data_IF_628973691754
#
_entry.id   IF_628973691754
#
_cell.length_a   1.000
_cell.length_b   1.000
_cell.length_c   1.000
_cell.angle_alpha   90.00
_cell.angle_beta   90.00
_cell.angle_gamma   90.00
#
_symmetry.space_group_name_H-M   'P 1'
#
loop_
_entity.id
_entity.type
_entity.pdbx_description
1 polymer ?
#
# COMPACT_ATOMS: atom_id res chain seq x y z
N UNK A 1 51.68 -23.77 -14.35
CA UNK A 1 50.25 -23.33 -14.43
C UNK A 1 48.95 -24.12 -13.51
N UNK A 2 49.79 -24.19 -12.08
CA UNK A 2 49.10 -25.21 -11.15
C UNK A 2 48.76 -24.38 -9.60
N UNK A 3 49.22 -22.99 -9.45
CA UNK A 3 49.09 -22.36 -8.38
C UNK A 3 48.01 -21.27 -8.01
N UNK A 4 47.29 -21.32 -9.69
CA UNK A 4 46.26 -20.16 -9.35
C UNK A 4 44.84 -20.29 -9.74
N UNK A 5 44.59 -22.12 -9.60
CA UNK A 5 43.48 -23.03 -9.80
C UNK A 5 43.07 -23.61 -8.00
N UNK A 6 43.77 -23.22 -7.29
CA UNK A 6 43.63 -23.79 -5.68
C UNK A 6 42.84 -21.91 -5.09
N UNK A 7 42.79 -20.96 -5.11
CA UNK A 7 42.14 -19.90 -4.85
C UNK A 7 40.86 -19.21 -5.37
N UNK A 8 40.29 -20.07 -6.59
CA UNK A 8 38.64 -20.15 -6.31
C UNK A 8 37.70 -21.03 -6.52
N UNK A 9 38.33 -22.22 -5.49
CA UNK A 9 37.27 -22.82 -5.04
C UNK A 9 36.83 -22.24 -3.00
N UNK A 10 37.22 -21.71 -2.94
CA UNK A 10 37.16 -21.05 -1.37
C UNK A 10 36.22 -20.12 -1.47
N UNK A 11 35.54 -19.51 -2.43
CA UNK A 11 34.90 -18.40 -2.58
C UNK A 11 33.33 -18.87 -3.14
N UNK A 12 33.42 -19.83 -2.99
CA UNK A 12 31.88 -20.41 -3.57
C UNK A 12 31.27 -21.53 -3.01
N UNK A 13 31.06 -20.99 -1.53
CA UNK A 13 30.37 -22.35 -0.74
C UNK A 13 29.85 -21.19 0.28
N UNK A 14 29.31 -20.11 0.41
CA UNK A 14 28.81 -19.49 1.33
C UNK A 14 27.59 -18.62 0.29
N UNK A 15 26.85 -19.39 -0.10
CA UNK A 15 25.76 -19.49 -1.11
C UNK A 15 24.93 -20.70 -1.21
N UNK A 16 24.00 -20.80 -0.14
CA UNK A 16 23.08 -21.64 0.13
C UNK A 16 23.04 -22.42 1.14
N UNK A 17 22.14 -22.51 1.37
CA UNK A 17 21.85 -23.74 3.22
C UNK A 17 22.43 -23.09 4.26
N UNK A 18 21.38 -22.60 5.41
CA UNK A 18 20.13 -22.91 6.02
C UNK A 18 19.77 -21.70 7.09
N UNK A 19 18.86 -20.90 6.60
CA UNK A 19 18.13 -20.01 8.11
C UNK A 19 16.55 -20.58 7.68
N UNK A 20 16.07 -21.78 7.12
CA UNK A 20 14.90 -21.97 7.74
C UNK A 20 14.94 -23.06 9.08
N UNK A 21 15.18 -22.21 10.32
CA UNK A 21 14.70 -22.44 11.29
C UNK A 21 14.11 -21.60 12.07
N UNK A 22 12.97 -21.88 13.03
CA UNK A 22 11.64 -21.39 13.73
C UNK A 22 10.93 -20.43 13.41
N UNK A 23 9.84 -21.37 12.45
CA UNK A 23 8.60 -21.38 13.08
C UNK A 23 8.58 -21.94 14.27
N UNK A 24 8.99 -21.34 15.58
CA UNK A 24 8.50 -21.40 16.93
C UNK A 24 7.22 -20.60 17.17
N UNK A 25 5.82 -21.85 17.16
CA UNK A 25 4.97 -21.54 17.86
C UNK A 25 4.72 -21.51 19.36
N UNK A 26 5.35 -20.32 19.75
CA UNK A 26 4.92 -19.78 21.42
C UNK A 26 4.06 -19.06 21.80
N UNK A 27 2.63 -19.36 21.88
CA UNK A 27 1.61 -18.67 22.43
C UNK A 27 1.95 -18.36 23.61
N UNK A 28 2.02 -16.91 23.88
CA UNK A 28 1.89 -16.36 25.21
C UNK A 28 1.54 -15.16 25.12
N UNK A 29 0.28 -14.84 25.91
CA UNK A 29 -0.07 -13.53 25.91
C UNK A 29 0.22 -12.66 24.88
N UNK A 30 -0.88 -12.16 23.90
CA UNK A 30 -1.30 -10.49 23.30
C UNK A 30 -1.16 -9.92 24.65
N UNK A 31 -0.78 -8.68 24.87
CA UNK A 31 -0.44 -7.64 25.99
C UNK A 31 -2.05 -7.19 25.41
N UNK A 32 -3.18 -7.66 26.09
CA UNK A 32 -4.41 -6.56 25.78
C UNK A 32 -3.91 -5.25 26.17
N UNK A 33 -3.94 -4.48 24.91
CA UNK A 33 -3.70 -3.75 24.36
C UNK A 33 -5.24 -3.10 24.73
N UNK A 34 -5.28 -2.96 26.15
CA UNK A 34 -6.71 -2.57 27.42
C UNK A 34 -6.71 -0.23 26.21
N UNK A 35 -6.84 -0.73 25.39
CA UNK A 35 -7.26 0.89 24.83
C UNK A 35 -8.26 1.60 25.58
N UNK A 36 -7.46 2.11 26.93
CA UNK A 36 -8.52 2.55 27.51
C UNK A 36 -9.28 3.20 26.97
N UNK A 37 -10.43 2.82 27.52
CA UNK A 37 -11.46 3.57 26.93
C UNK A 37 -11.93 4.40 28.02
N UNK A 38 -10.84 5.64 27.99
CA UNK A 38 -10.99 7.04 28.80
C UNK A 38 -12.00 8.12 28.57
N UNK A 39 -13.22 7.96 29.07
CA UNK A 39 -14.25 8.69 29.16
C UNK A 39 -13.79 10.27 29.88
N UNK A 40 -13.84 11.05 28.64
CA UNK A 40 -13.31 12.61 28.65
C UNK A 40 -13.80 13.43 28.00
N UNK A 41 -14.66 14.42 27.72
CA UNK A 41 -15.04 15.31 26.87
C UNK A 41 -15.12 15.30 25.46
N UNK A 42 -16.51 15.38 25.26
CA UNK A 42 -17.03 15.65 23.53
C UNK A 42 -16.61 16.38 22.68
N UNK A 43 -15.24 16.51 22.77
CA UNK A 43 -14.62 17.14 21.81
C UNK A 43 -14.93 16.93 20.80
N UNK A 44 -15.31 17.31 19.91
CA UNK A 44 -15.58 17.35 18.22
C UNK A 44 -14.52 17.19 17.72
N UNK A 45 -13.62 16.24 17.36
CA UNK A 45 -12.05 16.63 16.49
C UNK A 45 -12.60 17.15 15.53
N UNK A 46 -11.99 18.42 15.05
CA UNK A 46 -11.42 19.39 14.43
C UNK A 46 -11.07 18.90 12.82
N UNK A 47 -11.22 18.77 11.91
CA UNK A 47 -10.54 18.91 10.42
C UNK A 47 -9.59 19.70 10.33
N UNK A 48 -8.22 19.87 10.38
CA UNK A 48 -7.66 21.00 10.79
C UNK A 48 -7.03 21.36 9.38
N UNK A 49 -7.10 22.72 8.76
CA UNK A 49 -6.36 22.94 7.84
C UNK A 49 -7.82 22.58 6.17
N UNK A 50 -9.11 22.49 6.40
CA UNK A 50 -9.67 22.52 5.72
C UNK A 50 -9.89 24.64 5.14
N UNK A 51 -10.22 24.88 6.02
CA UNK A 51 -10.42 26.11 6.07
C UNK A 51 -9.63 27.32 5.40
N UNK A 52 -9.88 27.74 4.53
CA UNK A 52 -8.85 28.57 3.64
C UNK A 52 -9.49 30.08 4.22
N UNK A 53 -10.58 30.59 4.74
CA UNK A 53 -11.05 32.12 4.70
C UNK A 53 -10.37 32.32 6.79
N UNK A 54 -10.15 33.50 6.12
CA UNK A 54 -9.12 34.39 7.92
C UNK A 54 -10.03 34.08 9.08
N UNK A 55 -11.55 34.51 8.89
CA UNK A 55 -12.69 34.48 10.10
C UNK A 55 -13.24 33.35 10.34
N UNK A 56 -12.87 31.81 9.32
CA UNK A 56 -13.57 30.83 9.65
C UNK A 56 -12.98 30.03 10.53
N UNK A 57 -13.76 29.16 11.13
CA UNK A 57 -13.43 27.96 11.92
C UNK A 57 -13.32 27.18 10.84
N UNK A 58 -12.70 26.00 11.30
CA UNK A 58 -12.58 24.53 10.74
C UNK A 58 -13.35 23.54 11.04
N UNK A 59 -14.25 22.83 9.83
CA UNK A 59 -15.27 22.16 10.27
C UNK A 59 -14.98 20.79 11.15
N UNK A 60 -16.02 20.78 12.29
CA UNK A 60 -16.29 19.42 13.01
C UNK A 60 -16.37 18.40 12.27
N UNK A 61 -15.12 17.23 12.87
CA UNK A 61 -15.75 16.13 11.66
C UNK A 61 -16.94 14.89 12.90
N UNK A 62 -17.93 14.83 12.34
CA UNK A 62 -19.36 13.90 12.20
C UNK A 62 -18.75 12.63 12.37
N UNK A 63 -20.08 11.43 12.99
CA UNK A 63 -20.02 10.25 13.36
C UNK A 63 -19.97 10.02 11.86
N UNK A 64 -19.48 8.43 11.50
CA UNK A 64 -19.29 8.04 10.67
C UNK A 64 -21.11 7.52 9.80
N UNK A 65 -22.13 7.76 10.58
CA UNK A 65 -23.39 7.20 10.09
C UNK A 65 -23.94 8.47 9.64
N UNK A 66 -23.19 9.93 9.44
CA UNK A 66 -23.98 10.94 8.76
C UNK A 66 -23.20 11.07 7.25
N UNK A 67 -22.50 10.48 7.44
CA UNK A 67 -21.68 10.72 5.88
C UNK A 67 -22.41 9.46 4.99
N UNK A 68 -22.62 10.25 3.40
CA UNK A 68 -22.84 8.82 2.48
C UNK A 68 -22.21 7.74 2.64
N UNK A 69 -22.69 6.80 2.30
CA UNK A 69 -22.38 5.45 2.13
C UNK A 69 -21.03 5.37 1.08
N UNK A 70 -21.63 5.94 -0.26
CA UNK A 70 -20.69 6.27 -1.48
C UNK A 70 -18.92 6.52 -0.77
N UNK A 71 -19.21 7.34 0.40
CA UNK A 71 -17.60 7.86 1.12
C UNK A 71 -16.40 6.47 1.05
N UNK A 72 -17.16 5.29 1.58
CA UNK A 72 -16.68 3.77 2.26
C UNK A 72 -15.83 3.32 1.20
N UNK A 73 -17.17 3.01 -0.17
CA UNK A 73 -16.85 2.56 -1.38
C UNK A 73 -15.37 3.26 -1.87
N UNK A 74 -15.16 4.54 -1.60
CA UNK A 74 -13.88 5.20 -2.71
C UNK A 74 -12.63 4.40 -2.03
N UNK A 75 -12.78 3.90 -0.53
CA UNK A 75 -11.98 3.00 -0.16
C UNK A 75 -11.17 2.16 -0.31
N UNK A 76 -12.06 1.92 -1.37
CA UNK A 76 -11.77 0.32 -1.95
C UNK A 76 -10.84 0.03 -2.96
N UNK A 77 -10.06 -1.08 -3.01
CA UNK A 77 -8.73 -0.95 -3.96
C UNK A 77 -9.41 -0.75 -5.37
N UNK A 78 -8.64 -0.01 -6.15
CA UNK A 78 -9.09 -0.07 -7.41
C UNK A 78 -8.91 -1.55 -8.06
N UNK A 79 -10.01 -2.46 -8.91
CA UNK A 79 -9.15 -3.87 -9.35
C UNK A 79 -8.61 -3.82 -10.57
N UNK A 80 -8.19 -4.75 -10.55
CA UNK A 80 -7.29 -4.98 -11.80
C UNK A 80 -7.81 -4.79 -13.31
N UNK A 81 -6.66 -4.36 -14.02
CA UNK A 81 -7.70 -4.28 -15.66
C UNK A 81 -7.96 -5.46 -16.07
N UNK A 82 -7.67 -6.66 -16.02
CA UNK A 82 -8.04 -7.87 -16.29
C UNK A 82 -9.38 -8.16 -15.70
N UNK A 83 -9.59 -7.66 -14.75
CA UNK A 83 -11.15 -8.22 -13.90
C UNK A 83 -11.80 -7.05 -14.11
N UNK A 84 -12.06 -6.07 -14.67
CA UNK A 84 -12.84 -5.30 -15.42
C UNK A 84 -13.50 -5.41 -16.85
N UNK A 85 -15.07 -5.35 -16.33
CA UNK A 85 -16.37 -5.48 -17.38
C UNK A 85 -15.16 -5.11 -18.71
N UNK A 86 -15.49 -5.44 -20.05
CA UNK A 86 -15.22 -4.71 -21.22
C UNK A 86 -16.42 -3.67 -21.86
N UNK A 87 -16.95 -2.48 -20.87
CA UNK A 87 -18.03 -1.95 -20.82
C UNK A 87 -17.22 -0.55 -21.84
N UNK A 88 -17.76 -0.78 -23.06
CA UNK A 88 -17.43 0.62 -23.89
C UNK A 88 -17.79 1.70 -23.01
N UNK A 89 -18.56 1.90 -22.33
CA UNK A 89 -18.66 3.28 -21.71
C UNK A 89 -17.81 3.62 -20.43
N UNK A 90 -17.23 2.49 -20.04
CA UNK A 90 -16.24 2.77 -19.15
C UNK A 90 -14.99 3.73 -19.10
N UNK A 91 -14.77 5.00 -18.95
CA UNK A 91 -13.51 6.11 -19.08
C UNK A 91 -12.44 5.61 -18.58
N UNK A 92 -12.89 5.25 -17.47
CA UNK A 92 -11.68 4.87 -16.37
C UNK A 92 -10.61 3.66 -17.13
N UNK A 93 -11.64 2.55 -17.44
CA UNK A 93 -10.58 1.51 -18.10
C UNK A 93 -9.90 1.82 -19.00
N UNK A 94 -10.55 2.86 -20.23
CA UNK A 94 -9.67 3.40 -21.39
C UNK A 94 -8.44 3.90 -21.06
N UNK A 95 -8.69 4.85 -20.21
CA UNK A 95 -7.33 6.01 -19.38
C UNK A 95 -6.58 4.57 -18.78
N UNK A 96 -7.06 3.74 -18.64
CA UNK A 96 -5.62 2.69 -17.84
C UNK A 96 -4.95 2.00 -18.64
N UNK A 97 -5.74 1.31 -19.59
CA UNK A 97 -5.23 0.63 -20.96
C UNK A 97 -4.09 1.91 -21.50
N UNK A 98 -4.50 3.10 -21.92
CA UNK A 98 -3.25 4.01 -22.67
C UNK A 98 -2.60 4.10 -21.43
N UNK A 99 -2.72 4.32 -20.20
CA UNK A 99 -1.38 4.06 -19.45
C UNK A 99 -0.02 2.96 -19.46
N UNK A 100 -0.88 1.94 -19.88
CA UNK A 100 -0.36 0.69 -19.86
C UNK A 100 0.49 0.63 -20.49
N UNK A 101 -0.23 1.27 -22.20
CA UNK A 101 0.56 0.90 -23.05
C UNK A 101 1.94 1.96 -23.48
N UNK A 102 1.67 3.27 -22.72
CA UNK A 102 2.36 4.09 -22.59
C UNK A 102 3.82 4.18 -21.80
N UNK A 103 3.40 3.38 -20.82
CA UNK A 103 4.45 2.33 -20.16
C UNK A 103 5.46 1.61 -20.63
N UNK A 104 4.48 0.24 -21.55
CA UNK A 104 5.20 -0.61 -22.06
C UNK A 104 6.33 0.57 -23.37
N UNK A 105 6.04 1.13 -24.30
CA UNK A 105 6.49 2.04 -24.79
C UNK A 105 7.68 2.66 -24.77
N UNK A 106 7.59 3.57 -23.44
CA UNK A 106 8.55 3.53 -23.00
C UNK A 106 9.33 3.31 -22.07
N UNK A 107 9.20 1.64 -21.50
CA UNK A 107 9.99 1.14 -20.95
C UNK A 107 11.32 0.61 -22.26
N UNK A 108 10.14 0.32 -23.67
CA UNK A 108 11.12 -0.19 -24.71
C UNK A 108 11.85 0.88 -25.48
N UNK A 109 11.19 2.14 -25.10
CA UNK A 109 12.47 3.20 -26.05
C UNK A 109 13.72 3.27 -25.06
N UNK A 110 13.55 2.89 -23.53
CA UNK A 110 14.59 3.10 -23.20
C UNK A 110 15.68 1.85 -22.71
N UNK A 111 15.10 0.75 -22.75
CA UNK A 111 15.84 -0.30 -23.69
C UNK A 111 17.05 0.14 -24.60
N UNK A 112 16.61 0.48 -25.50
CA UNK A 112 16.80 0.74 -27.36
C UNK A 112 18.29 1.65 -26.70
N UNK A 113 18.49 2.40 -26.08
CA UNK A 113 19.36 3.23 -25.80
C UNK A 113 20.48 2.78 -25.12
#
# INVERSE_FOLDING_TARGET
MAAAMVKYVVQGLWRKQLLTARICTSLTAQPTFLFSSESGGGEQKLCQGINYLKDGSDPPLLPDSEYPDWLWEVLQPKQPVDEEPDDLNNKTYWRRLRKIRLRQANASRKKKK
#
